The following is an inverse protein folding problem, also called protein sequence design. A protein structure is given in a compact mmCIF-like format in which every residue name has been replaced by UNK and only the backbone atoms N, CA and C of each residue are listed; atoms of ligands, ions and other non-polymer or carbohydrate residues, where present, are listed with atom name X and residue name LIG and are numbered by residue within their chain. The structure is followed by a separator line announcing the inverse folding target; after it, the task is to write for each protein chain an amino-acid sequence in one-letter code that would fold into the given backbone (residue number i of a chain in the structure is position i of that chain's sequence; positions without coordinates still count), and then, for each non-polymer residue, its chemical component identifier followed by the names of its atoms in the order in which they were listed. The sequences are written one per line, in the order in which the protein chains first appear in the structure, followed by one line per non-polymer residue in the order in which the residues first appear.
data_IF_382071397559
#
_entry.id   IF_382071397559
#
_cell.length_a   1.000
_cell.length_b   1.000
_cell.length_c   1.000
_cell.angle_alpha   90.00
_cell.angle_beta   90.00
_cell.angle_gamma   90.00
#
_symmetry.space_group_name_H-M   'P 1'
#
loop_
_entity.id
_entity.type
_entity.pdbx_description
1 polymer ?
#
# COMPACT_ATOMS: atom_id res chain seq x y z
N UNK A 1 20.67 23.67 -15.41
CA UNK A 1 20.85 23.79 -14.48
C UNK A 1 19.12 23.55 -13.94
N UNK A 2 18.78 22.27 -15.01
CA UNK A 2 17.35 22.19 -14.15
C UNK A 2 16.72 22.06 -12.87
N UNK A 3 16.07 22.69 -12.21
CA UNK A 3 14.94 23.22 -11.37
C UNK A 3 14.34 21.54 -11.11
N UNK A 4 15.03 20.85 -10.28
CA UNK A 4 14.26 19.75 -9.76
C UNK A 4 13.11 20.32 -8.84
N UNK A 5 12.30 20.73 -9.56
CA UNK A 5 11.28 21.26 -8.28
C UNK A 5 10.83 19.83 -7.78
N UNK A 6 10.30 19.26 -6.53
CA UNK A 6 9.84 18.73 -6.17
C UNK A 6 8.72 17.91 -6.52
N UNK A 7 8.29 16.26 -6.13
CA UNK A 7 7.19 16.30 -6.82
C UNK A 7 5.58 17.18 -6.21
N UNK A 8 4.94 17.42 -7.48
CA UNK A 8 3.81 18.48 -7.43
C UNK A 8 2.90 17.81 -7.28
N UNK A 9 1.87 17.23 -6.56
CA UNK A 9 0.65 17.14 -6.55
C UNK A 9 -0.10 17.46 -7.61
N UNK A 10 -1.09 17.14 -8.26
CA UNK A 10 -1.87 17.09 -9.20
C UNK A 10 -3.18 18.32 -8.48
N UNK A 11 -3.52 19.09 -8.95
CA UNK A 11 -4.78 20.07 -8.88
C UNK A 11 -5.79 18.81 -8.86
N UNK A 12 -6.87 18.91 -7.52
CA UNK A 12 -8.21 18.02 -7.95
C UNK A 12 -9.27 19.11 -8.75
N UNK A 13 -9.65 18.21 -10.02
CA UNK A 13 -10.50 19.00 -10.18
C UNK A 13 -11.85 18.04 -10.11
N UNK A 14 -12.67 19.36 -9.83
CA UNK A 14 -14.50 18.39 -9.61
C UNK A 14 -15.11 18.15 -10.65
N UNK A 15 -15.89 17.40 -10.23
CA UNK A 15 -16.71 16.41 -11.53
C UNK A 15 -16.31 16.27 -12.29
N UNK A 16 -14.95 16.01 -12.08
CA UNK A 16 -14.00 15.14 -13.57
C UNK A 16 -13.99 13.45 -13.15
N UNK A 17 -13.68 12.81 -14.38
CA UNK A 17 -13.24 11.54 -14.26
C UNK A 17 -12.06 11.13 -14.44
N UNK A 18 -11.25 11.22 -13.13
CA UNK A 18 -9.80 10.60 -13.21
C UNK A 18 -9.50 9.92 -13.56
N UNK A 19 -8.46 9.72 -14.64
CA UNK A 19 -8.07 8.79 -15.44
C UNK A 19 -6.16 9.03 -15.92
N UNK A 20 -6.05 9.66 -15.02
CA UNK A 20 -4.73 9.95 -15.15
C UNK A 20 -3.45 9.21 -14.41
N UNK A 21 -3.98 8.01 -13.56
CA UNK A 21 -3.69 7.38 -12.53
C UNK A 21 -3.80 5.66 -12.82
N UNK A 22 -3.05 5.28 -12.97
CA UNK A 22 -3.39 3.70 -12.79
C UNK A 22 -4.00 3.30 -11.74
N UNK A 23 -4.80 3.16 -11.70
CA UNK A 23 -5.91 3.27 -9.87
C UNK A 23 -7.14 2.16 -10.68
N UNK A 24 -7.34 1.31 -9.49
CA UNK A 24 -8.55 0.06 -9.91
C UNK A 24 -9.57 0.75 -9.53
N UNK A 25 -10.75 1.20 -10.27
CA UNK A 25 -11.77 1.56 -10.05
C UNK A 25 -13.10 0.46 -10.32
N UNK A 26 -12.71 -0.90 -10.49
CA UNK A 26 -13.69 -1.91 -10.55
C UNK A 26 -14.16 -2.50 -8.91
N UNK A 27 -12.58 -2.03 -8.19
CA UNK A 27 -12.84 -2.62 -6.48
C UNK A 27 -14.06 -1.51 -5.94
N UNK A 28 -15.34 -2.11 -5.39
CA UNK A 28 -16.71 -1.70 -4.86
C UNK A 28 -16.23 -1.09 -3.85
N UNK A 29 -17.31 0.46 -3.24
CA UNK A 29 -16.74 0.76 -2.29
C UNK A 29 -17.55 0.11 -1.13
N UNK A 30 -18.70 -0.83 -1.41
CA UNK A 30 -19.03 -1.73 0.10
C UNK A 30 -18.08 -2.57 0.49
N UNK A 31 -16.90 -3.06 -1.01
CA UNK A 31 -15.85 -4.05 -0.34
C UNK A 31 -14.39 -3.60 0.60
N UNK A 32 -14.61 -1.80 0.26
CA UNK A 32 -13.99 -1.39 0.66
C UNK A 32 -13.98 -0.81 1.80
N UNK A 33 -15.28 -0.48 2.46
CA UNK A 33 -16.10 -0.30 3.71
C UNK A 33 -15.95 -1.24 4.62
N UNK A 34 -16.44 -2.80 4.20
CA UNK A 34 -16.00 -3.76 4.88
C UNK A 34 -14.72 -3.68 5.53
N UNK A 35 -13.53 -4.28 4.69
CA UNK A 35 -12.40 -3.89 5.01
C UNK A 35 -11.70 -3.08 5.87
N UNK A 36 -12.12 -1.92 5.84
CA UNK A 36 -11.90 -0.91 6.82
C UNK A 36 -12.86 -1.19 7.92
N UNK A 37 -13.82 -1.09 8.34
CA UNK A 37 -14.51 -1.89 9.17
C UNK A 37 -14.05 -3.37 9.99
N UNK A 38 -13.88 -4.04 9.09
CA UNK A 38 -13.11 -5.02 9.90
C UNK A 38 -11.41 -4.95 10.69
N UNK A 39 -10.70 -4.17 9.89
CA UNK A 39 -9.52 -3.59 10.16
C UNK A 39 -9.56 -2.58 11.89
N UNK A 40 -10.64 -1.53 11.94
CA UNK A 40 -10.77 -1.37 13.07
C UNK A 40 -11.35 -2.20 14.39
N UNK A 41 -11.94 -3.35 13.80
CA UNK A 41 -12.40 -4.25 15.20
C UNK A 41 -11.63 -5.26 15.46
N UNK A 42 -10.28 -4.80 14.82
CA UNK A 42 -9.10 -6.17 15.34
C UNK A 42 -8.04 -5.40 15.33
N UNK A 43 -7.88 -4.22 15.03
CA UNK A 43 -6.22 -3.47 15.36
C UNK A 43 -6.74 -2.16 16.33
N UNK A 44 -6.23 -2.21 17.48
CA UNK A 44 -5.51 -1.39 18.59
C UNK A 44 -4.74 -0.42 18.36
N UNK A 45 -4.83 0.76 17.64
CA UNK A 45 -3.70 1.55 17.77
C UNK A 45 -2.68 2.20 18.86
N UNK A 46 -3.13 1.62 20.01
CA UNK A 46 -2.00 1.61 21.28
C UNK A 46 -1.23 0.41 21.39
N UNK A 47 -1.35 -0.84 21.01
CA UNK A 47 -0.76 -1.91 20.69
C UNK A 47 0.36 -1.84 19.63
N UNK A 48 1.38 -2.38 20.01
CA UNK A 48 2.42 -2.21 18.63
C UNK A 48 2.11 -3.72 17.94
N UNK A 49 2.02 -3.75 16.72
CA UNK A 49 0.95 -4.84 15.86
C UNK A 49 2.19 -6.21 15.71
N UNK A 50 2.40 -6.67 16.50
CA UNK A 50 3.51 -7.74 16.52
C UNK A 50 2.94 -8.99 15.63
N UNK A 51 3.35 -9.58 15.25
CA UNK A 51 3.53 -10.58 14.13
C UNK A 51 2.28 -10.59 13.37
N UNK A 52 1.88 -8.89 12.78
CA UNK A 52 1.12 -8.74 11.57
C UNK A 52 1.93 -8.53 10.30
N UNK A 53 3.27 -8.29 10.51
CA UNK A 53 4.12 -8.73 8.99
C UNK A 53 4.36 -9.95 9.13
N UNK A 54 4.20 -10.73 9.65
CA UNK A 54 4.84 -12.53 9.58
C UNK A 54 3.41 -12.93 8.78
N UNK A 55 2.53 -12.66 9.41
CA UNK A 55 1.11 -13.48 9.05
C UNK A 55 0.73 -12.47 7.31
N UNK A 56 1.07 -11.28 7.11
CA UNK A 56 1.23 -10.80 5.89
C UNK A 56 1.58 -11.45 4.75
N UNK A 57 3.51 -12.07 4.96
CA UNK A 57 4.62 -12.49 4.29
C UNK A 57 3.73 -13.78 3.63
N UNK A 58 3.36 -14.30 5.52
CA UNK A 58 3.27 -15.91 4.76
C UNK A 58 1.72 -16.46 3.95
N UNK A 59 1.07 -14.96 4.18
CA UNK A 59 -0.22 -15.44 2.91
C UNK A 59 0.18 -14.75 1.52
N UNK A 60 0.80 -13.78 0.98
CA UNK A 60 1.78 -13.17 -0.03
C UNK A 60 2.56 -14.52 -0.46
N UNK A 61 3.10 -14.90 0.13
CA UNK A 61 4.06 -16.24 0.10
C UNK A 61 3.10 -17.66 -0.56
N UNK A 62 1.62 -17.57 0.26
CA UNK A 62 1.14 -18.85 -0.35
C UNK A 62 0.23 -18.37 -1.83
N UNK A 63 -0.15 -17.37 -1.60
CA UNK A 63 -0.68 -16.00 -3.21
C UNK A 63 0.33 -16.37 -4.33
N UNK A 64 1.80 -16.12 -4.15
CA UNK A 64 2.42 -15.56 -4.92
C UNK A 64 3.18 -17.06 -5.45
N UNK A 65 2.77 -17.96 -4.81
CA UNK A 65 3.62 -19.46 -4.97
C UNK A 65 5.07 -19.18 -5.04
N UNK A 66 5.41 -18.01 -4.23
CA UNK A 66 7.02 -18.29 -3.77
C UNK A 66 7.16 -18.23 -2.34
N UNK A 67 8.57 -18.61 -1.59
CA UNK A 67 9.28 -19.37 -0.38
C UNK A 67 8.87 -17.78 0.09
N UNK A 68 8.54 -17.83 1.52
CA UNK A 68 8.58 -16.46 2.60
C UNK A 68 9.73 -15.82 2.74
N UNK A 69 11.17 -16.66 2.45
CA UNK A 69 12.08 -16.01 3.10
C UNK A 69 12.52 -14.90 1.37
N UNK A 70 11.52 -15.00 0.42
CA UNK A 70 11.84 -14.30 -0.88
C UNK A 70 10.62 -13.24 -0.71
N UNK A 71 9.96 -12.70 0.30
CA UNK A 71 8.90 -11.92 0.51
C UNK A 71 9.41 -10.80 1.45
N UNK A 72 9.56 -9.61 0.78
CA UNK A 72 9.85 -7.96 1.75
C UNK A 72 8.55 -7.35 1.52
N UNK A 73 7.77 -6.84 2.68
CA UNK A 73 7.00 -5.86 2.67
C UNK A 73 7.39 -4.66 3.31
N UNK A 74 6.91 -3.04 2.74
CA UNK A 74 6.80 -1.84 3.45
C UNK A 74 5.99 -1.39 2.61
N UNK A 75 5.65 0.06 3.06
CA UNK A 75 4.81 0.94 2.59
C UNK A 75 4.78 1.29 1.44
N UNK A 76 4.25 0.93 0.47
CA UNK A 76 4.17 0.77 -1.05
C UNK A 76 5.64 1.25 -1.70
N UNK A 77 5.61 1.11 -2.69
CA UNK A 77 6.97 0.66 -3.83
C UNK A 77 8.13 1.65 -3.40
N UNK A 78 7.87 2.57 -2.63
CA UNK A 78 8.59 4.00 -2.88
C UNK A 78 9.76 3.41 -1.31
N UNK A 79 8.65 2.72 -0.43
CA UNK A 79 9.58 2.34 0.41
C UNK A 79 10.78 1.18 0.33
N UNK A 80 10.01 0.54 -0.57
CA UNK A 80 10.89 -0.70 -0.82
C UNK A 80 12.30 0.05 -1.59
N UNK A 81 11.89 0.90 -2.62
CA UNK A 81 13.25 1.33 -3.21
C UNK A 81 14.34 2.14 -2.60
N UNK A 82 13.62 2.47 -1.87
CA UNK A 82 14.50 3.05 -0.87
C UNK A 82 15.73 2.45 0.13
N UNK A 83 14.82 1.50 0.41
CA UNK A 83 15.12 0.51 1.35
C UNK A 83 16.87 -0.37 0.64
N UNK A 84 16.43 -0.67 -1.50
CA UNK A 84 17.58 -1.18 -1.93
C UNK A 84 18.44 -0.13 -2.17
N UNK A 85 17.83 1.23 -2.69
CA UNK A 85 19.15 2.64 -2.43
C UNK A 85 20.10 3.01 -1.40
N UNK A 86 19.38 2.85 -0.37
CA UNK A 86 20.02 3.42 1.32
C UNK A 86 21.44 2.43 1.34
N UNK A 87 21.64 1.26 0.82
CA UNK A 87 22.91 0.78 0.80
C UNK A 87 23.68 0.91 -0.12
#
# INVERSE_FOLDING_TARGET
MSKLSGYQKPKKIADSLKLDSNENFVIGKQFQLGLINAAKRRCDIREYPLGGTEKLVAKLSEYLKVPSNMVGVGNGSDQILDLFLAN
#
